data_IF_789454441741
#
_entry.id   IF_789454441741
#
_cell.length_a   1.000
_cell.length_b   1.000
_cell.length_c   1.000
_cell.angle_alpha   90.00
_cell.angle_beta   90.00
_cell.angle_gamma   90.00
#
_symmetry.space_group_name_H-M   'P 1'
#
loop_
_entity.id
_entity.type
_entity.pdbx_description
1 polymer ?
#
# COMPACT_ATOMS: atom_id res chain seq x y z
N UNK A 1 -43.07 6.28 15.28
CA UNK A 1 -42.48 7.59 14.49
C UNK A 1 -43.25 7.84 13.37
N UNK A 2 -43.78 8.78 12.95
CA UNK A 2 -44.62 8.87 11.64
C UNK A 2 -43.36 9.28 10.60
N UNK A 3 -42.83 8.21 9.51
CA UNK A 3 -42.04 7.86 8.61
C UNK A 3 -41.79 9.53 7.80
N UNK A 4 -42.14 10.30 8.04
CA UNK A 4 -42.17 11.64 7.96
C UNK A 4 -40.57 12.06 8.33
N UNK A 5 -40.40 11.75 9.95
CA UNK A 5 -39.15 12.52 10.16
C UNK A 5 -37.99 12.06 10.05
N UNK A 6 -37.72 10.68 10.27
CA UNK A 6 -36.60 9.95 9.41
C UNK A 6 -36.19 10.11 8.09
N UNK A 7 -37.09 10.63 7.31
CA UNK A 7 -37.33 11.55 5.93
C UNK A 7 -36.63 12.55 5.40
N UNK A 8 -36.99 13.57 6.38
CA UNK A 8 -36.51 14.94 6.32
C UNK A 8 -35.53 14.96 6.41
N UNK A 9 -34.81 14.06 7.40
CA UNK A 9 -33.44 13.96 8.53
C UNK A 9 -32.64 13.49 7.06
N UNK A 10 -32.90 12.77 6.15
CA UNK A 10 -32.24 11.89 5.63
C UNK A 10 -32.13 13.01 4.57
N UNK A 11 -33.18 13.56 3.83
CA UNK A 11 -33.01 14.29 2.71
C UNK A 11 -32.61 15.45 3.48
N UNK A 12 -32.19 16.12 4.95
CA UNK A 12 -31.43 17.62 4.83
C UNK A 12 -29.80 16.71 4.77
N UNK A 13 -29.74 15.84 5.28
CA UNK A 13 -28.23 15.53 5.59
C UNK A 13 -27.73 15.04 3.95
N UNK A 14 -28.31 14.31 3.32
CA UNK A 14 -28.49 14.48 1.78
C UNK A 14 -28.20 15.54 1.20
N UNK A 15 -28.90 16.78 1.10
CA UNK A 15 -28.71 17.89 0.99
C UNK A 15 -27.39 18.81 1.35
N UNK A 16 -26.98 18.48 2.55
CA UNK A 16 -25.55 19.30 3.12
C UNK A 16 -24.54 18.28 2.75
N UNK A 17 -24.58 16.99 2.24
CA UNK A 17 -23.52 16.81 2.02
C UNK A 17 -23.18 16.89 0.28
N UNK A 18 -24.59 17.50 -0.19
CA UNK A 18 -24.36 17.71 -1.74
C UNK A 18 -23.47 19.52 -1.67
N UNK A 19 -24.09 20.03 -0.67
CA UNK A 19 -23.69 21.32 -0.60
C UNK A 19 -22.59 21.61 -0.19
N UNK A 20 -22.07 20.90 0.92
CA UNK A 20 -20.52 20.58 0.81
C UNK A 20 -19.58 19.99 -0.18
N UNK A 21 -20.29 19.04 -0.94
CA UNK A 21 -18.58 18.80 -2.22
C UNK A 21 -18.32 20.19 -2.89
N UNK A 22 -19.81 21.08 -3.19
CA UNK A 22 -19.64 22.08 -4.68
C UNK A 22 -19.30 23.59 -3.53
N UNK A 23 -19.51 23.63 -2.31
CA UNK A 23 -18.75 25.22 -1.50
C UNK A 23 -17.70 24.64 -0.53
N UNK A 24 -16.46 25.28 -1.24
CA UNK A 24 -15.59 25.18 -0.06
C UNK A 24 -15.62 25.72 1.18
N UNK A 25 -16.54 26.95 1.84
CA UNK A 25 -17.16 27.27 3.09
C UNK A 25 -17.72 26.34 3.75
N UNK A 26 -18.35 25.75 2.69
CA UNK A 26 -19.39 24.61 3.17
C UNK A 26 -18.76 22.96 3.98
N UNK A 27 -17.42 22.70 3.86
CA UNK A 27 -16.75 21.74 4.00
C UNK A 27 -16.69 21.02 5.43
N UNK A 28 -17.01 22.31 6.61
CA UNK A 28 -16.89 21.80 7.69
C UNK A 28 -18.29 20.75 8.22
N UNK A 29 -19.74 21.53 7.02
CA UNK A 29 -20.65 20.89 7.72
C UNK A 29 -20.99 19.17 7.15
N UNK A 30 -19.56 18.74 6.20
CA UNK A 30 -20.01 17.09 5.33
C UNK A 30 -19.07 16.69 6.55
N UNK A 31 -18.13 17.39 6.94
CA UNK A 31 -17.11 16.47 8.32
C UNK A 31 -18.17 16.38 9.25
N UNK A 32 -18.56 17.46 9.92
CA UNK A 32 -19.46 17.28 11.10
C UNK A 32 -20.63 16.34 11.28
N UNK A 33 -21.55 16.29 9.91
CA UNK A 33 -22.37 15.21 9.54
C UNK A 33 -21.84 13.89 9.39
N UNK A 34 -20.34 13.78 8.73
CA UNK A 34 -19.53 12.08 8.52
C UNK A 34 -19.26 11.61 10.40
N UNK A 35 -18.78 12.67 10.88
CA UNK A 35 -18.74 12.54 11.97
C UNK A 35 -19.77 11.98 13.31
N UNK A 36 -20.94 12.59 12.70
CA UNK A 36 -22.21 11.91 13.31
C UNK A 36 -22.74 10.77 12.72
N UNK A 37 -22.41 10.48 11.63
CA UNK A 37 -22.68 9.17 10.45
C UNK A 37 -22.03 8.34 11.14
N UNK A 38 -20.94 8.54 11.43
CA UNK A 38 -20.09 7.06 11.91
C UNK A 38 -20.31 7.34 13.20
N UNK A 39 -20.44 7.57 14.66
CA UNK A 39 -21.48 7.28 15.31
C UNK A 39 -22.15 6.63 15.62
N UNK A 40 -23.82 7.13 14.48
CA UNK A 40 -23.95 6.37 14.65
C UNK A 40 -24.68 5.02 13.69
N UNK A 41 -23.52 4.78 12.89
CA UNK A 41 -23.63 3.49 12.18
C UNK A 41 -22.68 2.73 13.36
N UNK A 42 -22.14 3.05 13.55
CA UNK A 42 -21.32 2.66 15.62
C UNK A 42 -22.58 1.50 15.97
N UNK A 43 -23.23 2.63 16.52
CA UNK A 43 -24.57 2.25 17.39
C UNK A 43 -25.57 0.94 17.22
N UNK A 44 -25.85 1.26 15.65
CA UNK A 44 -26.61 0.73 14.19
C UNK A 44 -25.95 -0.56 14.47
N UNK A 45 -24.72 -0.65 14.01
CA UNK A 45 -24.30 -1.83 14.37
C UNK A 45 -23.84 -2.97 15.11
N UNK A 46 -23.56 -2.46 16.27
CA UNK A 46 -23.61 -3.58 17.56
C UNK A 46 -24.90 -3.63 17.77
N UNK A 47 -26.37 -2.71 17.76
CA UNK A 47 -27.52 -3.02 17.84
C UNK A 47 -27.84 -4.25 16.66
N UNK A 48 -28.06 -3.77 15.31
CA UNK A 48 -28.26 -5.07 14.75
C UNK A 48 -27.55 -6.45 14.58
N UNK A 49 -26.21 -6.46 15.03
CA UNK A 49 -25.42 -7.75 15.99
C UNK A 49 -26.52 -8.22 17.06
N UNK A 50 -26.31 -7.47 17.91
CA UNK A 50 -26.84 -7.84 19.15
C UNK A 50 -28.39 -8.52 19.13
N UNK A 51 -29.09 -7.73 18.18
CA UNK A 51 -30.28 -8.39 18.02
C UNK A 51 -30.38 -9.46 17.41
N UNK A 52 -29.55 -9.86 16.49
CA UNK A 52 -29.40 -11.07 16.01
C UNK A 52 -29.17 -12.27 16.63
N UNK A 53 -27.74 -11.95 17.08
CA UNK A 53 -27.34 -12.82 18.22
C UNK A 53 -28.48 -13.21 19.06
N UNK A 54 -29.10 -12.09 19.82
CA UNK A 54 -30.24 -12.36 21.12
C UNK A 54 -31.07 -13.60 20.23
N UNK A 55 -31.76 -12.89 19.13
CA UNK A 55 -32.90 -14.03 18.90
C UNK A 55 -32.47 -14.67 18.41
N UNK A 56 -31.29 -15.50 17.87
CA UNK A 56 -30.78 -16.63 17.76
C UNK A 56 -30.30 -17.45 18.33
N UNK A 57 -29.43 -17.23 19.49
CA UNK A 57 -29.23 -17.19 20.80
C UNK A 57 -30.41 -18.09 21.95
N UNK A 58 -31.49 -17.43 22.01
CA UNK A 58 -33.16 -17.69 22.44
C UNK A 58 -33.38 -18.70 21.82
N UNK A 59 -33.32 -18.51 20.44
CA UNK A 59 -34.01 -19.89 19.27
C UNK A 59 -33.43 -21.52 19.41
N UNK A 60 -32.02 -21.33 19.46
CA UNK A 60 -31.38 -21.97 20.40
C UNK A 60 -31.27 -22.88 21.40
N UNK A 61 -31.51 -21.99 22.58
CA UNK A 61 -31.54 -22.18 24.03
C UNK A 61 -33.05 -22.81 24.35
N UNK A 62 -34.19 -22.51 23.71
CA UNK A 62 -35.49 -22.78 23.68
C UNK A 62 -35.41 -24.11 22.56
N UNK A 63 -34.32 -24.34 21.93
CA UNK A 63 -34.98 -25.96 21.29
C UNK A 63 -35.77 -25.25 20.27
N UNK A 64 -36.18 -24.27 19.90
CA UNK A 64 -37.33 -24.58 18.66
C UNK A 64 -37.01 -24.93 17.16
N UNK A 65 -38.32 -24.96 16.66
CA UNK A 65 -38.08 -25.86 14.89
C UNK A 65 -36.95 -24.70 13.98
N UNK A 66 -35.70 -25.44 14.08
CA UNK A 66 -34.80 -24.97 13.10
C UNK A 66 -34.01 -24.21 13.55
N UNK A 67 -33.66 -24.79 15.18
CA UNK A 67 -32.77 -24.07 15.78
C UNK A 67 -31.39 -23.86 15.49
N UNK A 68 -31.05 -25.82 15.06
CA UNK A 68 -29.77 -25.86 13.63
C UNK A 68 -29.45 -24.76 12.77
N UNK A 69 -30.40 -24.27 12.18
CA UNK A 69 -30.03 -23.32 11.52
C UNK A 69 -29.47 -21.93 12.06
N UNK A 70 -29.92 -21.42 12.73
CA UNK A 70 -29.89 -20.17 13.36
C UNK A 70 -28.57 -20.63 14.40
N UNK A 71 -27.91 -21.63 14.74
CA UNK A 71 -26.41 -22.40 14.84
C UNK A 71 -25.57 -21.89 13.98
N UNK A 72 -25.99 -22.01 12.62
CA UNK A 72 -25.20 -21.95 11.47
C UNK A 72 -25.16 -20.41 11.04
N UNK A 73 -26.11 -19.62 11.45
CA UNK A 73 -26.31 -17.81 11.32
C UNK A 73 -25.59 -17.80 11.97
N UNK A 74 -25.00 -17.77 13.49
CA UNK A 74 -24.44 -17.52 14.52
C UNK A 74 -23.22 -17.99 13.89
N UNK A 75 -22.76 -19.24 14.00
CA UNK A 75 -21.06 -19.31 13.67
C UNK A 75 -20.97 -18.27 12.15
N UNK A 76 -22.04 -18.23 10.91
CA UNK A 76 -21.74 -17.48 9.97
C UNK A 76 -21.10 -15.61 10.04
N UNK A 77 -21.73 -15.51 11.05
CA UNK A 77 -21.81 -14.03 11.61
C UNK A 77 -20.42 -13.68 12.25
N UNK A 78 -20.45 -14.93 13.53
CA UNK A 78 -19.03 -14.40 14.04
C UNK A 78 -17.59 -14.85 13.93
N UNK A 79 -17.87 -15.84 12.35
CA UNK A 79 -16.21 -16.04 11.31
C UNK A 79 -16.31 -14.96 10.78
N UNK A 80 -17.17 -14.31 10.01
CA UNK A 80 -17.44 -12.68 8.87
C UNK A 80 -16.86 -11.97 10.39
N UNK A 81 -17.26 -11.60 11.22
CA UNK A 81 -16.62 -10.88 12.24
C UNK A 81 -15.40 -10.38 12.56
N UNK A 82 -15.17 -11.79 12.91
CA UNK A 82 -13.67 -12.36 13.58
C UNK A 82 -12.80 -12.32 12.56
N UNK A 83 -12.93 -12.34 10.88
CA UNK A 83 -12.29 -12.10 10.01
C UNK A 83 -12.47 -10.94 9.47
N UNK A 84 -13.44 -10.18 9.83
CA UNK A 84 -13.34 -8.49 9.64
C UNK A 84 -12.50 -8.28 10.97
N UNK A 85 -13.05 -7.95 12.12
CA UNK A 85 -12.09 -7.25 12.94
C UNK A 85 -10.35 -7.81 13.16
N UNK A 86 -10.36 -8.96 12.41
CA UNK A 86 -8.84 -9.39 12.74
C UNK A 86 -8.14 -9.29 11.19
N UNK A 87 -8.52 -8.48 10.62
CA UNK A 87 -7.91 -7.58 9.20
C UNK A 87 -7.42 -9.34 8.42
N UNK A 88 -7.95 -9.96 8.48
CA UNK A 88 -7.56 -11.11 7.84
C UNK A 88 -7.49 -11.46 6.30
N UNK A 89 -6.12 -10.93 5.38
CA UNK A 89 -6.10 -11.04 4.16
C UNK A 89 -5.82 -9.60 3.88
N UNK A 90 -5.91 -8.90 4.55
CA UNK A 90 -5.20 -7.21 4.21
C UNK A 90 -3.65 -7.27 4.12
N UNK A 91 -3.48 -6.95 3.08
CA UNK A 91 -2.11 -6.80 2.63
C UNK A 91 -1.50 -5.43 3.61
N UNK A 92 -0.34 -5.63 4.07
CA UNK A 92 0.06 -4.74 5.49
C UNK A 92 0.34 -3.30 4.71
N UNK A 93 0.14 -2.08 5.44
CA UNK A 93 -0.28 -0.68 4.74
C UNK A 93 1.45 -0.40 4.16
N UNK A 94 1.26 -0.28 2.81
CA UNK A 94 2.31 0.20 2.68
C UNK A 94 3.55 1.27 3.56
N UNK A 95 2.97 2.59 3.61
CA UNK A 95 3.54 3.14 4.94
C UNK A 95 3.83 3.09 6.06
N UNK A 96 3.52 1.69 6.33
CA UNK A 96 3.33 1.02 8.01
C UNK A 96 4.50 0.06 7.92
N UNK A 97 4.69 -0.46 7.20
CA UNK A 97 5.77 -1.45 6.90
C UNK A 97 6.86 -1.18 6.58
N UNK A 98 6.81 -0.01 6.37
CA UNK A 98 8.48 0.61 6.01
C UNK A 98 9.21 0.07 4.94
N UNK A 99 8.56 -0.40 3.87
CA UNK A 99 9.18 -1.72 2.45
C UNK A 99 10.88 -1.08 2.26
N UNK A 100 11.72 -1.71 2.48
CA UNK A 100 12.88 -1.56 1.89
C UNK A 100 14.03 -1.21 3.23
N UNK A 101 13.16 -0.77 4.62
CA UNK A 101 13.98 -0.69 6.11
C UNK A 101 14.06 -2.02 6.50
N UNK A 102 15.29 -1.60 7.12
CA UNK A 102 15.66 -2.34 8.96
C UNK A 102 15.37 -1.65 9.99
N UNK A 103 14.90 -2.22 10.76
CA UNK A 103 15.21 -1.43 12.31
C UNK A 103 15.75 -1.98 13.61
N UNK A 104 15.94 -1.32 14.54
CA UNK A 104 17.04 -1.33 15.37
C UNK A 104 15.93 -0.82 17.03
N UNK A 105 15.94 -1.33 17.68
CA UNK A 105 15.21 -0.81 18.83
C UNK A 105 16.55 0.28 19.66
N UNK A 106 15.86 1.49 19.60
CA UNK A 106 16.49 2.78 20.40
C UNK A 106 15.24 3.53 21.08
N UNK A 107 15.67 3.50 22.10
CA UNK A 107 14.54 4.75 22.68
C UNK A 107 15.57 5.96 22.33
N UNK A 108 14.52 7.37 23.19
CA UNK A 108 14.36 8.63 22.02
C UNK A 108 15.55 9.11 23.08
N UNK A 109 16.05 8.32 24.12
CA UNK A 109 17.01 9.32 25.43
C UNK A 109 18.17 8.66 24.96
N UNK A 110 18.31 7.25 24.22
CA UNK A 110 19.49 6.72 23.99
C UNK A 110 20.07 7.73 22.65
N UNK A 111 19.43 8.59 21.73
CA UNK A 111 19.84 9.34 20.89
C UNK A 111 21.12 9.78 21.26
N UNK A 112 22.09 10.36 20.89
CA UNK A 112 23.09 11.31 21.03
C UNK A 112 23.06 12.49 21.12
N UNK A 113 23.57 13.37 21.85
CA UNK A 113 23.51 15.00 21.67
C UNK A 113 24.29 15.50 20.51
N UNK A 114 24.74 14.98 19.76
CA UNK A 114 25.43 15.48 18.72
C UNK A 114 24.16 15.61 17.56
N UNK A 115 22.83 14.47 17.93
CA UNK A 115 21.85 14.45 17.02
C UNK A 115 20.59 15.22 17.83
N UNK A 116 21.20 16.32 18.50
CA UNK A 116 19.93 17.60 18.97
C UNK A 116 20.66 18.55 18.21
N UNK A 117 19.75 19.23 17.22
CA UNK A 117 19.45 20.26 16.40
C UNK A 117 19.21 21.72 17.23
N UNK A 118 19.93 22.33 17.36
CA UNK A 118 19.47 23.70 18.29
C UNK A 118 19.14 24.79 17.28
N UNK A 119 17.78 25.62 17.35
CA UNK A 119 17.97 26.50 16.72
C UNK A 119 17.14 27.81 18.01
N UNK A 120 16.93 29.38 17.60
CA UNK A 120 17.29 30.24 17.95
C UNK A 120 15.41 30.13 17.93
N UNK A 121 14.77 30.63 18.94
CA UNK A 121 12.74 30.93 18.67
C UNK A 121 12.16 30.12 20.12
N UNK A 122 11.15 30.24 20.07
CA UNK A 122 10.37 29.68 20.45
C UNK A 122 8.86 28.87 19.68
N UNK A 123 8.31 27.92 20.78
CA UNK A 123 7.30 27.24 20.02
C UNK A 123 5.76 28.15 20.30
N UNK A 124 5.71 28.49 19.10
CA UNK A 124 4.06 29.13 18.99
C UNK A 124 2.87 28.52 20.08
N UNK A 125 2.62 28.91 21.37
CA UNK A 125 1.56 28.54 21.46
C UNK A 125 0.02 29.17 20.26
N UNK A 126 -1.22 27.76 20.42
CA UNK A 126 -2.45 27.89 19.73
C UNK A 126 -3.25 28.21 20.94
N UNK A 127 -4.31 29.26 20.46
CA UNK A 127 -5.47 29.90 21.07
C UNK A 127 -6.47 29.06 21.95
N UNK A 128 -6.29 27.79 21.27
CA UNK A 128 -7.38 26.73 21.68
C UNK A 128 -6.40 26.10 22.88
N UNK A 129 -5.06 25.66 22.73
CA UNK A 129 -4.47 25.11 23.76
C UNK A 129 -4.20 23.83 23.06
N UNK A 130 -4.64 23.29 21.74
CA UNK A 130 -4.09 22.82 20.78
C UNK A 130 -2.56 22.06 20.75
N UNK A 131 -1.83 20.74 21.69
CA UNK A 131 -0.44 20.37 21.36
C UNK A 131 -0.09 20.24 20.14
N UNK A 132 1.31 20.18 19.73
CA UNK A 132 1.73 19.71 19.15
C UNK A 132 1.67 18.82 18.16
N UNK A 133 2.25 18.91 16.75
CA UNK A 133 1.47 17.17 16.08
C UNK A 133 1.73 16.02 16.70
N UNK A 134 1.30 15.22 16.23
CA UNK A 134 2.18 13.79 16.95
C UNK A 134 2.91 13.33 16.74
N UNK A 135 3.46 13.19 15.14
CA UNK A 135 4.70 12.81 14.58
C UNK A 135 5.63 13.98 15.29
N UNK A 136 5.74 15.13 16.15
CA UNK A 136 6.75 15.70 16.36
C UNK A 136 6.84 15.99 17.72
N UNK A 137 5.85 15.98 18.50
CA UNK A 137 5.99 16.13 20.46
C UNK A 137 6.88 15.95 21.11
N UNK A 138 7.25 14.67 20.80
CA UNK A 138 8.23 13.06 21.13
C UNK A 138 9.94 13.80 21.11
N UNK A 139 9.85 14.38 20.09
CA UNK A 139 11.25 14.78 19.38
C UNK A 139 11.69 16.42 19.82
N UNK A 140 10.56 17.23 19.90
CA UNK A 140 10.66 18.50 19.66
C UNK A 140 10.53 19.02 21.24
N UNK A 141 11.70 19.99 21.35
CA UNK A 141 11.22 20.53 22.80
C UNK A 141 12.03 22.29 23.24
N UNK A 142 11.44 23.02 24.08
CA UNK A 142 12.17 24.09 24.37
C UNK A 142 12.56 24.22 25.94
N UNK A 143 13.93 25.03 25.54
CA UNK A 143 14.38 25.21 26.63
C UNK A 143 15.28 26.34 26.38
N UNK A 144 15.72 27.27 27.09
CA UNK A 144 16.81 27.96 27.29
C UNK A 144 16.67 29.22 26.12
N UNK A 145 15.16 29.60 25.60
CA UNK A 145 15.16 30.40 24.30
C UNK A 145 15.18 29.45 22.64
N UNK A 146 15.62 28.52 23.00
CA UNK A 146 16.41 27.83 21.95
C UNK A 146 15.13 26.27 21.80
N UNK A 147 15.04 26.83 20.94
CA UNK A 147 13.78 25.21 19.83
C UNK A 147 14.97 24.26 19.63
N UNK A 148 14.60 22.87 20.40
CA UNK A 148 15.64 21.42 20.44
C UNK A 148 14.73 20.48 19.31
N UNK A 149 15.13 19.87 18.84
CA UNK A 149 15.17 18.53 17.85
C UNK A 149 15.81 17.34 18.09
N UNK A 150 15.23 16.30 18.35
CA UNK A 150 16.23 15.21 18.52
C UNK A 150 15.93 14.25 17.73
N UNK A 151 17.22 14.07 17.05
CA UNK A 151 17.79 12.44 15.93
C UNK A 151 16.95 14.08 14.51
N UNK A 152 16.67 12.84 13.54
CA UNK A 152 16.49 13.65 12.12
C UNK A 152 14.97 13.96 11.63
N UNK A 153 14.90 15.33 11.05
CA UNK A 153 13.52 16.17 11.31
C UNK A 153 12.91 14.84 9.54
N UNK A 154 11.90 14.45 9.55
CA UNK A 154 11.49 14.03 8.27
C UNK A 154 10.77 15.17 7.22
N UNK A 155 10.84 15.11 6.13
CA UNK A 155 10.21 15.63 5.13
C UNK A 155 8.70 16.10 5.94
N UNK A 156 7.51 15.30 6.30
CA UNK A 156 6.41 15.14 6.29
C UNK A 156 6.34 15.74 8.35
N UNK A 157 7.26 15.67 8.85
CA UNK A 157 7.27 16.42 9.95
C UNK A 157 7.42 17.42 9.81
N UNK A 158 8.41 17.84 8.85
CA UNK A 158 8.77 19.31 8.98
C UNK A 158 7.40 20.07 8.29
N UNK A 159 6.46 19.13 7.06
CA UNK A 159 5.13 20.08 6.94
C UNK A 159 3.95 20.15 7.73
N UNK A 160 4.32 19.30 8.70
CA UNK A 160 2.93 19.33 9.42
C UNK A 160 3.66 20.52 10.46
N UNK A 161 4.94 20.57 11.06
CA UNK A 161 5.31 21.82 11.97
C UNK A 161 5.23 23.65 11.26
N UNK A 162 4.96 23.11 9.65
CA UNK A 162 4.80 24.71 8.82
C UNK A 162 3.15 25.29 8.99
N UNK A 163 2.69 24.00 9.22
CA UNK A 163 1.07 23.66 9.67
C UNK A 163 0.51 24.28 10.80
N UNK A 164 1.53 23.96 11.89
CA UNK A 164 0.80 24.30 13.00
C UNK A 164 0.59 25.47 13.42
N UNK A 165 1.42 26.65 12.94
CA UNK A 165 0.55 27.85 12.99
C UNK A 165 1.27 28.59 11.47
N UNK A 166 0.39 29.57 11.11
CA UNK A 166 0.23 30.21 9.73
C UNK A 166 1.02 31.59 9.85
N UNK A 167 2.73 31.49 10.63
CA UNK A 167 3.24 32.67 10.87
C UNK A 167 4.40 32.71 9.96
N UNK A 168 4.63 33.87 9.42
CA UNK A 168 6.15 33.71 8.27
C UNK A 168 7.64 32.88 8.99
N UNK A 169 7.68 33.78 10.76
CA UNK A 169 8.69 33.72 11.47
C UNK A 169 8.72 32.13 12.12
N UNK A 170 8.10 31.47 12.35
CA UNK A 170 7.57 30.04 12.76
C UNK A 170 8.03 29.10 11.69
N UNK A 171 7.60 29.23 10.38
CA UNK A 171 8.24 28.85 8.91
C UNK A 171 9.70 28.67 8.80
N UNK A 172 9.87 30.13 8.78
CA UNK A 172 11.29 30.31 8.76
C UNK A 172 12.21 29.80 10.20
N UNK A 173 11.43 29.55 11.04
CA UNK A 173 12.01 28.59 12.33
C UNK A 173 12.35 27.26 12.24
N UNK A 174 11.03 26.83 11.44
CA UNK A 174 11.19 25.29 10.95
C UNK A 174 12.02 24.65 9.93
N UNK A 175 12.30 25.73 9.18
CA UNK A 175 13.15 25.50 7.75
C UNK A 175 14.27 25.45 8.61
N UNK A 176 14.97 26.47 9.58
CA UNK A 176 15.95 26.37 10.21
C UNK A 176 16.46 25.18 10.82
N UNK A 177 15.43 25.04 11.58
CA UNK A 177 15.51 23.68 12.61
C UNK A 177 15.77 22.39 11.60
N UNK A 178 15.04 22.22 10.65
CA UNK A 178 15.00 21.19 9.22
C UNK A 178 16.13 21.05 8.80
N UNK A 179 16.89 21.63 8.48
CA UNK A 179 18.37 22.43 7.86
C UNK A 179 19.44 21.46 8.77
N UNK A 180 19.29 22.46 10.48
CA UNK A 180 20.07 21.67 11.03
C UNK A 180 20.12 19.99 11.34
N UNK A 181 18.80 19.87 11.54
CA UNK A 181 18.03 18.08 11.66
C UNK A 181 18.45 17.15 11.14
N UNK A 182 19.42 17.42 10.28
CA UNK A 182 19.27 16.60 8.62
C UNK A 182 20.92 15.35 9.27
N UNK A 183 20.79 14.32 8.72
CA UNK A 183 21.47 13.24 8.58
C UNK A 183 22.94 13.46 7.94
N UNK A 184 23.94 12.76 8.37
CA UNK A 184 25.68 13.44 7.61
C UNK A 184 24.96 13.15 5.93
N UNK A 185 25.93 13.58 5.13
CA UNK A 185 25.61 13.71 3.74
C UNK A 185 25.70 11.91 3.28
N UNK A 186 26.77 11.20 3.53
CA UNK A 186 26.91 9.75 3.09
C UNK A 186 26.03 8.97 3.72
N UNK A 187 25.11 9.57 4.88
CA UNK A 187 23.61 8.60 5.20
C UNK A 187 22.15 9.63 4.85
N UNK A 188 22.14 10.43 4.13
CA UNK A 188 20.77 11.49 3.82
C UNK A 188 20.42 10.23 2.97
N UNK A 189 18.95 10.69 3.34
CA UNK A 189 17.68 9.06 2.40
C UNK A 189 18.01 7.83 2.82
N UNK A 190 18.99 7.41 3.74
CA UNK A 190 19.22 6.03 3.87
C UNK A 190 18.92 5.69 5.51
N UNK A 191 18.82 6.65 6.56
CA UNK A 191 18.68 6.38 7.70
C UNK A 191 17.32 7.18 8.23
N UNK A 192 16.65 6.88 8.93
CA UNK A 192 15.51 7.66 9.70
C UNK A 192 15.69 7.30 11.26
N UNK A 193 14.69 7.86 12.14
CA UNK A 193 14.72 7.86 13.33
C UNK A 193 12.74 7.72 13.77
N UNK A 194 12.39 6.96 13.99
CA UNK A 194 11.17 6.99 14.57
C UNK A 194 10.52 6.97 15.71
N UNK A 195 10.31 8.05 16.93
CA UNK A 195 9.79 8.16 17.91
C UNK A 195 8.68 7.36 18.47
N UNK A 196 7.86 7.22 17.60
CA UNK A 196 6.84 6.21 18.00
C UNK A 196 7.14 5.20 18.15
N UNK A 197 7.62 4.37 16.69
CA UNK A 197 8.53 3.04 17.18
C UNK A 197 9.68 3.06 17.71
N UNK A 198 10.48 3.26 18.75
CA UNK A 198 11.24 3.59 19.21
C UNK A 198 12.20 3.02 18.61
N UNK A 199 12.19 3.41 17.16
CA UNK A 199 13.57 2.88 16.56
C UNK A 199 14.45 3.32 15.45
N UNK A 200 16.01 3.05 15.51
CA UNK A 200 16.47 3.67 14.59
C UNK A 200 16.35 2.90 13.31
N UNK A 201 16.47 3.27 11.92
CA UNK A 201 15.98 2.42 10.92
C UNK A 201 16.80 2.86 9.56
N UNK A 202 17.53 1.69 8.95
CA UNK A 202 18.20 1.79 7.84
C UNK A 202 17.67 1.33 6.39
N UNK A 203 18.24 2.07 5.29
CA UNK A 203 16.88 1.81 3.81
C UNK A 203 17.82 1.25 3.08
N UNK A 204 17.69 -0.25 2.60
CA UNK A 204 18.70 -1.13 1.63
C UNK A 204 19.62 -1.79 2.69
N UNK A 205 20.62 -2.61 1.83
CA UNK A 205 21.21 -2.82 2.50
C UNK A 205 22.61 -1.70 3.25
N UNK A 206 23.15 -2.00 4.52
CA UNK A 206 24.04 -1.19 4.85
C UNK A 206 25.70 -1.73 4.10
N UNK A 207 26.67 -0.49 3.76
CA UNK A 207 27.77 -0.60 4.06
C UNK A 207 28.49 -0.60 4.57
N UNK A 208 30.17 -0.81 4.62
CA UNK A 208 30.74 -0.92 5.96
C UNK A 208 31.16 0.54 5.92
N UNK A 209 30.92 1.15 5.33
CA UNK A 209 31.17 3.05 5.31
C UNK A 209 30.13 3.63 5.91
N UNK A 210 28.51 2.83 6.14
CA UNK A 210 27.73 3.30 6.29
C UNK A 210 27.80 3.11 7.69
N UNK A 211 28.29 1.94 7.60
CA UNK A 211 28.03 1.10 9.64
C UNK A 211 29.09 1.94 10.31
N UNK A 212 30.85 2.60 9.56
CA UNK A 212 31.43 3.42 10.42
C UNK A 212 30.98 4.77 10.54
N UNK A 213 30.06 5.54 9.77
CA UNK A 213 29.31 7.20 9.61
C UNK A 213 28.87 7.00 10.74
N UNK A 214 27.65 5.70 10.87
CA UNK A 214 26.91 5.54 12.22
C UNK A 214 27.26 5.18 13.68
N UNK A 215 28.33 4.25 13.64
CA UNK A 215 29.14 4.43 14.72
C UNK A 215 29.86 5.71 15.17
N UNK A 216 30.41 6.83 14.34
CA UNK A 216 31.03 7.48 14.35
C UNK A 216 30.45 8.65 15.24
N UNK A 217 29.19 8.82 14.86
CA UNK A 217 27.99 9.37 15.67
C UNK A 217 27.82 9.66 17.50
N UNK A 218 27.87 8.51 17.96
CA UNK A 218 27.75 8.06 19.17
C UNK A 218 28.76 6.96 20.04
N UNK A 219 29.30 7.14 21.31
CA UNK A 219 29.65 6.03 21.45
C UNK A 219 28.68 5.23 23.12
N UNK A 220 27.83 5.72 23.02
CA UNK A 220 26.53 5.19 23.59
C UNK A 220 26.36 3.60 23.71
N UNK A 221 26.65 2.77 24.30
CA UNK A 221 26.41 1.19 23.91
C UNK A 221 24.80 0.89 23.39
N UNK A 222 23.64 1.90 23.55
CA UNK A 222 22.16 1.16 22.95
C UNK A 222 22.56 1.71 21.49
N UNK A 223 23.59 2.68 21.40
CA UNK A 223 23.60 2.94 19.86
C UNK A 223 24.30 2.16 19.27
N UNK A 224 25.44 1.48 19.69
CA UNK A 224 26.37 1.19 18.91
C UNK A 224 25.61 -0.58 18.52
N UNK A 225 25.13 -1.04 19.56
CA UNK A 225 24.15 -2.40 19.63
C UNK A 225 23.22 -2.25 18.41
N UNK A 226 22.29 -0.92 18.36
CA UNK A 226 21.16 -0.76 17.11
C UNK A 226 22.22 -0.55 16.41
N UNK A 227 23.30 0.02 16.10
CA UNK A 227 23.86 0.30 14.67
C UNK A 227 24.42 -1.16 13.92
N UNK A 228 25.13 -2.08 15.17
CA UNK A 228 25.22 -3.22 14.93
C UNK A 228 24.04 -4.28 13.99
N UNK A 229 22.82 -4.43 14.92
CA UNK A 229 22.20 -4.77 14.94
C UNK A 229 21.12 -4.32 13.23
N UNK A 230 21.40 -3.55 13.07
CA UNK A 230 20.77 -2.75 11.55
C UNK A 230 21.89 -3.11 10.94
N UNK A 231 23.31 -3.25 10.43
CA UNK A 231 24.31 -3.72 9.97
C UNK A 231 24.00 -5.16 9.43
N UNK A 232 23.64 -6.06 11.03
CA UNK A 232 23.52 -7.43 10.67
C UNK A 232 22.46 -8.08 9.72
N UNK A 233 21.24 -7.24 10.16
CA UNK A 233 19.65 -7.40 9.78
C UNK A 233 19.73 -7.01 8.26
N UNK A 234 20.07 -5.73 7.75
CA UNK A 234 19.88 -5.02 6.55
C UNK A 234 20.86 -5.75 5.50
N UNK A 235 21.83 -7.07 6.44
CA UNK A 235 22.60 -7.04 5.29
C UNK A 235 22.20 -9.29 4.81
N UNK A 236 20.93 -9.20 5.64
CA UNK A 236 20.43 -10.89 5.32
C UNK A 236 20.68 -11.40 3.99
N UNK A 237 20.45 -12.51 3.64
CA UNK A 237 20.45 -12.47 2.00
C UNK A 237 19.13 -13.72 1.82
N UNK A 238 18.32 -13.27 1.14
CA UNK A 238 17.09 -13.76 0.61
C UNK A 238 17.58 -14.51 -0.33
N UNK A 239 16.68 -16.07 -0.81
CA UNK A 239 16.88 -16.65 -2.30
C UNK A 239 15.62 -17.24 -2.56
N UNK A 240 14.65 -16.88 -3.78
CA UNK A 240 14.03 -17.38 -4.66
C UNK A 240 14.25 -18.11 -5.10
N UNK A 241 13.55 -19.46 -5.44
CA UNK A 241 13.98 -20.60 -6.77
C UNK A 241 13.05 -19.39 -7.80
N UNK A 242 13.86 -19.70 -8.69
CA UNK A 242 13.48 -19.35 -10.42
C UNK A 242 13.84 -19.87 -11.58
N UNK A 243 12.98 -20.69 -11.81
CA UNK A 243 13.48 -21.95 -13.20
C UNK A 243 13.63 -21.56 -14.54
N UNK A 244 12.97 -20.17 -14.58
CA UNK A 244 13.48 -19.42 -15.73
C UNK A 244 13.50 -17.90 -15.16
N UNK A 245 13.71 -17.16 -16.49
CA UNK A 245 14.20 -15.34 -16.54
C UNK A 245 13.91 -15.20 -17.57
N UNK A 246 12.82 -13.51 -17.54
CA UNK A 246 12.67 -13.21 -19.00
C UNK A 246 13.58 -12.86 -20.29
N UNK A 247 13.31 -13.03 -21.31
CA UNK A 247 14.00 -13.07 -22.30
C UNK A 247 15.46 -11.42 -22.04
N UNK A 248 14.66 -10.90 -21.48
CA UNK A 248 15.62 -9.29 -21.53
C UNK A 248 15.66 -8.86 -20.10
N UNK A 249 16.07 -9.90 -18.96
CA UNK A 249 16.28 -9.93 -18.10
C UNK A 249 17.43 -9.13 -17.32
N UNK A 250 17.26 -7.87 -16.94
CA UNK A 250 17.76 -6.96 -16.09
C UNK A 250 17.77 -6.68 -15.47
N UNK A 251 18.85 -6.41 -14.09
CA UNK A 251 18.95 -5.95 -12.48
C UNK A 251 18.32 -4.40 -12.77
N UNK A 252 17.87 -3.85 -12.59
CA UNK A 252 17.59 -2.63 -12.19
C UNK A 252 18.78 -1.99 -11.26
N UNK A 253 19.35 -0.79 -12.15
CA UNK A 253 20.17 -0.46 -11.29
C UNK A 253 20.21 0.23 -10.25
N UNK A 254 19.22 0.48 -9.25
CA UNK A 254 18.70 0.54 -8.05
C UNK A 254 19.12 -0.19 -7.22
N UNK A 255 18.97 -1.83 -7.80
CA UNK A 255 19.39 -2.63 -7.00
C UNK A 255 20.79 -2.97 -7.12
N UNK A 256 21.76 -2.63 -7.91
CA UNK A 256 22.89 -2.90 -8.38
C UNK A 256 23.31 -4.66 -8.00
N UNK A 257 24.42 -4.79 -7.03
CA UNK A 257 25.13 -5.51 -6.92
C UNK A 257 24.23 -6.56 -5.60
N UNK A 258 23.37 -5.60 -4.94
CA UNK A 258 22.68 -6.55 -3.82
C UNK A 258 21.51 -7.46 -4.88
N UNK A 259 20.95 -7.52 -6.09
CA UNK A 259 20.28 -8.60 -6.30
C UNK A 259 21.60 -9.06 -7.38
N UNK A 260 21.34 -10.51 -7.51
CA UNK A 260 22.24 -11.25 -8.25
C UNK A 260 21.15 -12.95 -8.60
N UNK A 261 21.22 -13.48 -9.96
CA UNK A 261 20.81 -14.56 -10.44
C UNK A 261 21.91 -15.62 -9.80
N UNK A 262 21.78 -16.69 -9.54
CA UNK A 262 22.41 -18.39 -9.73
C UNK A 262 21.98 -18.67 -10.28
N UNK A 263 22.76 -19.02 -11.88
CA UNK A 263 22.49 -20.14 -12.51
C UNK A 263 22.08 -21.26 -12.37
N UNK A 264 23.19 -21.60 -11.80
CA UNK A 264 24.03 -23.01 -10.87
C UNK A 264 22.62 -23.70 -10.48
N UNK A 265 21.95 -22.56 -9.44
CA UNK A 265 20.95 -23.22 -8.59
C UNK A 265 19.23 -22.92 -9.27
N UNK A 266 19.75 -21.97 -10.18
CA UNK A 266 18.26 -21.82 -10.08
C UNK A 266 17.56 -20.60 -9.58
N UNK A 267 18.47 -19.97 -8.82
CA UNK A 267 17.52 -19.07 -7.44
C UNK A 267 17.65 -17.63 -7.85
N UNK A 268 17.13 -16.44 -7.50
CA UNK A 268 17.15 -14.82 -7.27
C UNK A 268 17.64 -14.85 -5.72
N UNK A 269 18.90 -13.93 -5.54
CA UNK A 269 19.44 -14.00 -4.52
C UNK A 269 19.80 -12.27 -4.02
N UNK A 270 18.75 -12.31 -3.08
CA UNK A 270 18.80 -10.60 -2.48
C UNK A 270 19.43 -10.13 -1.47
N UNK A 271 20.77 -9.17 -1.59
CA UNK A 271 21.01 -8.66 -0.18
C UNK A 271 20.11 -7.65 -0.07
N UNK A 272 19.76 -7.65 1.64
CA UNK A 272 18.85 -6.65 2.04
C UNK A 272 17.72 -7.23 2.12
N UNK A 273 16.94 -5.72 2.78
CA UNK A 273 15.41 -5.37 2.28
C UNK A 273 15.05 -4.89 0.83
N UNK A 274 14.12 -5.45 -0.22
CA UNK A 274 13.59 -4.88 -1.16
C UNK A 274 12.59 -3.23 -0.84
N UNK A 275 12.39 -2.22 -1.29
CA UNK A 275 11.46 -1.36 -1.38
C UNK A 275 10.38 -1.74 -2.23
N UNK A 276 9.36 -1.07 -2.25
CA UNK A 276 8.20 -0.81 -2.88
C UNK A 276 8.44 -0.67 -4.10
N UNK A 277 9.18 0.60 -4.71
CA UNK A 277 9.71 1.11 -6.08
C UNK A 277 11.41 0.08 -6.58
N UNK A 278 12.12 0.12 -6.14
CA UNK A 278 12.94 -1.40 -6.42
C UNK A 278 11.79 -2.32 -6.85
N UNK A 279 11.07 -3.14 -6.13
CA UNK A 279 10.13 -4.53 -6.59
C UNK A 279 9.37 -3.90 -8.02
N UNK A 280 8.64 -2.88 -8.13
CA UNK A 280 8.02 -2.45 -9.30
C UNK A 280 8.62 -1.84 -10.41
N UNK A 281 10.10 -1.62 -9.95
CA UNK A 281 11.29 -1.83 -11.27
C UNK A 281 11.96 -3.50 -11.64
N UNK A 282 11.99 -4.26 -10.65
CA UNK A 282 12.11 -5.81 -10.80
C UNK A 282 11.30 -6.30 -11.50
N UNK A 283 9.64 -6.01 -11.82
CA UNK A 283 8.27 -6.23 -12.00
C UNK A 283 8.66 -5.83 -13.63
N UNK A 284 9.11 -4.73 -13.95
CA UNK A 284 9.24 -4.06 -15.04
C UNK A 284 10.27 -4.54 -15.92
N UNK A 285 9.92 -5.90 -16.81
CA UNK A 285 10.97 -7.39 -17.62
C UNK A 285 10.47 -7.38 -19.17
N UNK A 286 9.46 -6.90 -19.14
CA UNK A 286 8.69 -6.93 -20.43
C UNK A 286 8.54 -5.95 -20.95
N UNK A 287 8.45 -5.85 -22.49
CA UNK A 287 8.69 -4.96 -23.64
C UNK A 287 7.31 -4.42 -23.55
N UNK A 288 7.27 -3.24 -23.44
CA UNK A 288 5.90 -2.21 -23.91
C UNK A 288 5.14 -2.47 -25.02
N UNK A 289 3.85 -2.61 -25.13
CA UNK A 289 3.32 -2.73 -26.48
C UNK A 289 3.46 -1.60 -27.11
N UNK A 290 3.43 -1.78 -28.21
CA UNK A 290 3.25 -0.83 -29.60
C UNK A 290 1.91 -0.94 -30.19
N UNK A 291 1.21 -0.13 -30.83
CA UNK A 291 -0.06 0.19 -31.76
C UNK A 291 0.69 -0.58 -32.92
N UNK A 292 0.11 -1.82 -33.58
CA UNK A 292 0.92 -2.66 -34.84
C UNK A 292 0.39 -1.88 -36.06
N UNK A 293 1.02 -1.93 -37.13
CA UNK A 293 0.40 -1.29 -38.26
C UNK A 293 -0.21 -2.37 -39.13
N UNK A 294 -0.51 -1.82 -40.45
CA UNK A 294 -1.24 -2.89 -40.86
C UNK A 294 -0.93 -4.41 -41.35
N UNK A 295 0.48 -4.46 -41.91
CA UNK A 295 0.94 -5.62 -42.26
C UNK A 295 1.34 -6.20 -41.40
N UNK A 296 1.67 -5.50 -39.87
CA UNK A 296 1.81 -5.93 -38.48
C UNK A 296 0.58 -7.19 -38.01
N UNK A 297 -1.11 -6.74 -38.16
CA UNK A 297 -2.01 -6.62 -37.62
C UNK A 297 -2.49 -7.78 -38.86
N UNK A 298 -2.35 -7.80 -40.44
CA UNK A 298 -2.58 -8.94 -40.97
C UNK A 298 -2.02 -10.23 -40.76
N UNK A 299 -0.40 -9.99 -40.41
CA UNK A 299 0.75 -11.06 -39.78
C UNK A 299 -0.25 -11.69 -38.63
N UNK A 300 -0.72 -11.45 -37.55
CA UNK A 300 -0.79 -11.80 -36.26
C UNK A 300 -2.20 -12.13 -36.72
N UNK A 301 -3.31 -11.50 -37.22
CA UNK A 301 -4.50 -12.01 -37.85
C UNK A 301 -4.27 -13.57 -38.45
N UNK A 302 -3.39 -13.76 -39.57
CA UNK A 302 -2.89 -15.21 -40.13
C UNK A 302 -2.69 -15.73 -39.34
N UNK A 303 -1.47 -15.37 -38.40
CA UNK A 303 -1.23 -16.63 -37.31
C UNK A 303 -1.81 -16.71 -36.24
N UNK A 304 -2.91 -16.17 -36.05
CA UNK A 304 -3.62 -16.48 -34.99
C UNK A 304 -5.03 -17.31 -36.01
N UNK A 305 -5.06 -17.77 -37.09
CA UNK A 305 -6.27 -18.35 -38.16
C UNK A 305 -5.42 -19.63 -38.27
N UNK A 306 -4.51 -19.61 -38.56
CA UNK A 306 -3.54 -20.47 -38.76
C UNK A 306 -2.99 -21.52 -37.58
N UNK A 307 -3.87 -21.15 -36.34
CA UNK A 307 -4.19 -21.98 -35.21
C UNK A 307 -5.27 -23.04 -34.71
N UNK A 308 -5.99 -22.12 -35.67
CA UNK A 308 -7.55 -22.79 -35.46
C UNK A 308 -8.59 -22.41 -36.11
N UNK A 309 -9.27 -21.97 -36.62
CA UNK A 309 -10.23 -21.51 -36.99
C UNK A 309 -10.39 -20.04 -37.13
N UNK A 310 -11.18 -19.72 -38.56
CA UNK A 310 -10.94 -18.38 -39.23
C UNK A 310 -11.65 -16.82 -38.33
N UNK A 311 -11.42 -16.51 -38.16
CA UNK A 311 -12.37 -15.05 -37.20
C UNK A 311 -13.44 -14.65 -37.71
N UNK A 312 -13.88 -14.63 -37.34
CA UNK A 312 -15.57 -14.23 -38.01
C UNK A 312 -15.46 -12.74 -38.09
N UNK A 313 -16.37 -11.63 -38.89
CA UNK A 313 -16.21 -9.94 -39.23
C UNK A 313 -15.76 -9.61 -38.11
N UNK A 314 -16.89 -9.46 -36.65
CA UNK A 314 -16.48 -8.81 -35.38
C UNK A 314 -15.13 -9.07 -34.67
N UNK A 315 -14.98 -10.61 -34.58
CA UNK A 315 -13.94 -10.81 -34.26
C UNK A 315 -12.54 -10.12 -34.72
N UNK A 316 -12.92 -10.03 -36.06
CA UNK A 316 -11.76 -9.21 -37.21
C UNK A 316 -11.40 -7.86 -37.29
N UNK A 317 -12.75 -7.28 -37.26
CA UNK A 317 -12.66 -5.80 -36.71
C UNK A 317 -12.10 -5.25 -34.91
N UNK A 318 -12.48 -6.06 -33.78
CA UNK A 318 -12.17 -5.88 -32.72
C UNK A 318 -10.42 -5.76 -32.76
N UNK A 319 -9.64 -7.23 -33.55
CA UNK A 319 -8.24 -7.28 -33.75
C UNK A 319 -7.85 -6.18 -34.20
N UNK A 320 -8.12 -5.26 -35.18
CA UNK A 320 -7.46 -4.56 -36.44
C UNK A 320 -7.55 -3.55 -35.28
N UNK A 321 -8.98 -3.14 -34.24
CA UNK A 321 -9.48 -1.91 -33.37
C UNK A 321 -8.35 -2.14 -32.63
N UNK A 322 -8.15 -3.30 -31.91
CA UNK A 322 -7.01 -3.18 -30.09
C UNK A 322 -6.05 -3.16 -30.55
N UNK A 323 -5.20 -3.86 -31.79
CA UNK A 323 -3.60 -4.09 -32.21
C UNK A 323 -3.42 -2.52 -32.89
N UNK A 324 -3.93 -2.07 -32.94
CA UNK A 324 -4.10 -0.43 -33.84
C UNK A 324 -3.87 0.77 -32.88
N UNK A 325 -4.64 0.48 -31.44
CA UNK A 325 -4.36 1.66 -30.96
C UNK A 325 -3.29 1.32 -29.79
N UNK A 326 -3.14 2.77 -28.93
CA UNK A 326 -2.16 2.42 -27.92
C UNK A 326 -2.56 1.56 -26.83
N UNK A 327 -1.47 0.36 -26.59
CA UNK A 327 -1.86 -1.04 -25.85
C UNK A 327 -1.82 -0.16 -24.64
N UNK A 328 -1.69 -1.49 -23.61
CA UNK A 328 -2.09 -1.62 -22.34
C UNK A 328 0.11 -1.35 -21.92
N UNK A 329 0.41 -1.89 -20.80
CA UNK A 329 1.59 -1.36 -20.11
C UNK A 329 2.53 -2.47 -20.83
N UNK A 330 2.22 -4.10 -21.69
CA UNK A 330 3.22 -4.77 -22.04
C UNK A 330 2.43 -5.19 -22.99
N UNK A 331 2.82 -6.45 -23.70
CA UNK A 331 2.77 -7.17 -24.72
C UNK A 331 1.32 -8.02 -24.33
N UNK A 332 1.45 -8.44 -23.32
CA UNK A 332 1.17 -9.66 -22.30
C UNK A 332 -0.19 -9.54 -21.89
N UNK A 333 -0.13 -7.74 -21.43
CA UNK A 333 -1.76 -7.62 -21.11
C UNK A 333 -2.57 -7.24 -22.41
N UNK A 334 -1.55 -6.51 -23.75
CA UNK A 334 -2.62 -6.36 -24.76
C UNK A 334 -3.16 -7.88 -25.28
N UNK A 335 -2.31 -8.94 -25.14
CA UNK A 335 -2.73 -10.26 -25.60
C UNK A 335 -3.89 -10.41 -24.75
N UNK A 336 -3.54 -10.10 -23.82
CA UNK A 336 -5.30 -10.81 -22.76
C UNK A 336 -6.20 -10.24 -22.99
N UNK A 337 -6.28 -8.54 -23.12
CA UNK A 337 -7.28 -8.08 -23.50
C UNK A 337 -7.78 -8.49 -24.73
N UNK A 338 -6.93 -8.84 -25.55
CA UNK A 338 -7.55 -8.81 -27.33
C UNK A 338 -8.22 -10.34 -26.86
N UNK A 339 -7.55 -11.62 -26.16
CA UNK A 339 -7.81 -12.73 -26.28
C UNK A 339 -9.37 -12.65 -25.23
N UNK A 340 -9.52 -11.90 -24.82
CA UNK A 340 -11.32 -11.45 -23.97
C UNK A 340 -12.10 -11.00 -24.91
N UNK A 341 -11.68 -10.15 -25.35
CA UNK A 341 -12.51 -9.43 -26.54
C UNK A 341 -13.12 -10.45 -27.25
N UNK A 342 -12.00 -10.94 -27.94
CA UNK A 342 -12.05 -11.95 -28.91
C UNK A 342 -13.19 -13.30 -28.63
N UNK A 343 -13.21 -13.46 -27.52
CA UNK A 343 -14.22 -14.60 -26.66
C UNK A 343 -15.49 -14.35 -26.69
N UNK A 344 -15.85 -13.18 -25.92
CA UNK A 344 -16.79 -12.59 -26.17
C UNK A 344 -17.66 -11.90 -27.61
N UNK A 345 -16.87 -12.33 -28.24
CA UNK A 345 -17.62 -12.15 -29.93
C UNK A 345 -17.70 -13.64 -30.62
N UNK A 346 -17.00 -14.79 -30.20
CA UNK A 346 -17.32 -15.73 -30.88
C UNK A 346 -15.98 -16.89 -30.50
N UNK A 347 -15.99 -18.33 -29.93
CA UNK A 347 -15.63 -19.10 -30.11
C UNK A 347 -13.94 -19.40 -30.42
N UNK A 348 -12.95 -19.34 -29.18
CA UNK A 348 -11.66 -19.78 -30.19
C UNK A 348 -11.06 -21.23 -29.72
N UNK A 349 -10.65 -22.20 -30.74
CA UNK A 349 -9.49 -23.25 -30.34
C UNK A 349 -8.72 -22.85 -29.26
N UNK A 350 -8.48 -24.14 -28.90
CA UNK A 350 -7.61 -23.84 -27.47
C UNK A 350 -6.37 -23.35 -27.45
N UNK A 351 -5.86 -24.14 -28.89
CA UNK A 351 -4.11 -23.82 -29.59
C UNK A 351 -4.43 -21.52 -29.67
N UNK A 352 -5.16 -21.46 -30.21
CA UNK A 352 -5.41 -19.82 -29.76
C UNK A 352 -5.50 -19.21 -28.92
N UNK A 353 -6.24 -19.82 -28.07
CA UNK A 353 -6.34 -18.85 -26.54
C UNK A 353 -5.08 -19.17 -25.67
N UNK A 354 -4.51 -20.42 -26.41
CA UNK A 354 -2.65 -20.50 -25.85
C UNK A 354 -1.56 -19.35 -26.12
N UNK A 355 -2.07 -19.52 -27.48
CA UNK A 355 -1.06 -18.46 -27.88
C UNK A 355 -1.61 -16.77 -27.51
N UNK A 356 -2.72 -17.09 -27.02
CA UNK A 356 -2.75 -15.45 -26.56
C UNK A 356 -2.65 -15.13 -25.35
N UNK A 357 -2.89 -16.54 -24.69
CA UNK A 357 -2.54 -15.50 -22.85
C UNK A 357 -1.06 -16.28 -22.78
N UNK A 358 0.05 -16.55 -23.44
CA UNK A 358 1.09 -17.36 -23.18
C UNK A 358 2.00 -16.43 -22.50
N UNK A 359 2.28 -14.99 -22.84
CA UNK A 359 2.83 -13.75 -22.58
C UNK A 359 1.95 -13.13 -21.24
N UNK A 360 1.34 -13.10 -21.37
CA UNK A 360 0.85 -13.23 -19.67
C UNK A 360 0.80 -13.86 -18.63
N UNK A 361 0.88 -15.18 -18.91
CA UNK A 361 1.08 -16.25 -18.17
C UNK A 361 2.39 -15.88 -17.65
N UNK A 362 3.16 -15.68 -18.61
CA UNK A 362 4.89 -15.48 -17.90
C UNK A 362 4.92 -14.27 -17.24
N UNK A 363 4.28 -13.17 -17.83
CA UNK A 363 4.17 -11.85 -17.00
C UNK A 363 3.79 -12.06 -15.18
N UNK A 364 2.54 -13.27 -15.32
CA UNK A 364 1.75 -13.13 -14.06
C UNK A 364 3.01 -13.98 -13.25
N UNK A 365 3.74 -15.14 -13.69
CA UNK A 365 4.50 -16.27 -13.47
C UNK A 365 6.34 -15.11 -12.59
N UNK A 366 6.24 -14.24 -13.28
CA UNK A 366 7.60 -13.51 -12.79
C UNK A 366 6.92 -12.58 -12.16
N UNK A 367 5.97 -12.20 -11.95
CA UNK A 367 5.20 -10.94 -10.90
C UNK A 367 5.38 -11.55 -9.86
N UNK A 368 4.95 -12.72 -9.61
CA UNK A 368 4.53 -13.79 -8.62
C UNK A 368 5.90 -13.85 -7.74
N UNK A 369 6.61 -14.64 -8.24
CA UNK A 369 8.17 -14.47 -8.02
C UNK A 369 9.01 -13.41 -7.34
N UNK A 370 8.77 -12.15 -8.46
CA UNK A 370 9.32 -10.76 -7.78
C UNK A 370 8.71 -10.19 -6.37
N UNK A 371 7.29 -10.65 -6.56
CA UNK A 371 6.40 -10.30 -5.10
C UNK A 371 7.03 -11.74 -3.80
N UNK A 372 7.23 -12.66 -3.94
CA UNK A 372 7.64 -13.91 -3.31
C UNK A 372 9.38 -13.18 -2.72
N UNK A 373 10.44 -13.05 -3.42
CA UNK A 373 11.37 -12.64 -3.16
C UNK A 373 10.87 -10.52 -1.91
N UNK A 374 9.90 -10.28 -2.56
CA UNK A 374 9.81 -9.03 -1.85
C UNK A 374 9.69 -9.40 -0.28
N UNK A 375 8.23 -10.19 -0.36
CA UNK A 375 8.15 -10.40 1.02
C UNK A 375 8.85 -11.46 1.78
N UNK A 376 9.47 -12.40 1.56
CA UNK A 376 10.96 -13.06 1.57
C UNK A 376 12.34 -12.34 2.42
N UNK A 377 12.25 -11.35 1.65
CA UNK A 377 13.28 -9.89 2.05
C UNK A 377 12.94 -8.96 3.00
N UNK A 378 11.30 -8.98 3.64
CA UNK A 378 10.77 -8.15 4.01
C UNK A 378 10.61 -8.03 5.43
N UNK A 379 11.10 -7.62 6.64
CA UNK A 379 10.99 -8.02 8.09
C UNK A 379 9.77 -7.43 8.42
N UNK A 380 8.19 -8.14 8.64
CA UNK A 380 7.02 -8.05 8.80
C UNK A 380 7.34 -7.49 10.01
N UNK A 381 6.78 -6.23 10.46
CA UNK A 381 6.14 -5.69 11.40
C UNK A 381 5.07 -4.96 12.05
N UNK A 382 3.61 -5.13 11.23
CA UNK A 382 2.93 -5.10 11.46
C UNK A 382 2.02 -6.03 10.53
N UNK A 383 1.49 -7.57 10.69
CA UNK A 383 1.01 -7.72 9.14
C UNK A 383 -0.07 -8.05 8.77
N UNK A 384 -0.84 -7.28 9.47
CA UNK A 384 -2.18 -6.84 9.73
C UNK A 384 -2.71 -4.93 9.63
N UNK A 385 -1.60 -4.35 9.23
CA UNK A 385 -1.98 -3.19 9.37
C UNK A 385 -2.54 -2.03 8.08
N UNK A 386 -2.87 -3.30 7.22
CA UNK A 386 -3.28 -3.04 6.19
C UNK A 386 -4.77 -1.96 6.05
N UNK A 387 -5.14 -1.52 5.04
CA UNK A 387 -6.55 -1.27 4.67
C UNK A 387 -6.81 -2.35 3.73
N UNK A 388 -8.29 -2.70 3.92
CA UNK A 388 -9.28 -4.10 3.97
C UNK A 388 -9.92 -3.45 2.45
N UNK A 389 -9.49 -2.43 1.82
CA UNK A 389 -9.40 -2.22 0.43
C UNK A 389 -8.47 -1.64 -0.17
N UNK A 390 -7.50 -2.07 0.19
CA UNK A 390 -5.63 -2.42 -0.29
C UNK A 390 -6.22 -3.35 -1.16
N UNK A 391 -5.29 -2.96 -2.73
CA UNK A 391 -5.45 -3.45 -4.09
C UNK A 391 -4.53 -4.85 -3.34
N UNK A 392 -5.25 -6.26 -4.23
CA UNK A 392 -4.82 -7.67 -3.39
C UNK A 392 -5.46 -8.45 -2.37
N UNK A 393 -6.36 -7.54 -1.46
CA UNK A 393 -6.88 -8.38 -0.66
C UNK A 393 -8.17 -8.93 -0.91
N UNK A 394 -8.62 -9.70 -0.27
CA UNK A 394 -10.19 -10.38 -0.63
C UNK A 394 -10.84 -9.52 -0.35
N UNK A 395 -10.88 -8.88 0.43
CA UNK A 395 -12.46 -7.73 0.21
C UNK A 395 -12.14 -6.94 -1.06
N UNK A 396 -10.89 -6.90 -1.57
CA UNK A 396 -10.87 -5.80 -2.53
C UNK A 396 -11.19 -6.54 -4.27
N UNK A 397 -10.72 -7.85 -3.90
CA UNK A 397 -11.11 -8.31 -4.79
C UNK A 397 -12.91 -9.04 -5.33
N UNK A 398 -13.26 -9.58 -3.93
CA UNK A 398 -14.57 -9.43 -3.80
C UNK A 398 -15.50 -7.95 -4.60
N UNK A 399 -15.34 -6.56 -3.94
CA UNK A 399 -15.39 -5.92 -4.34
C UNK A 399 -15.65 -5.35 -5.67
N UNK A 400 -14.52 -5.82 -6.12
CA UNK A 400 -14.09 -5.52 -7.79
C UNK A 400 -14.63 -6.45 -8.81
N UNK A 401 -14.65 -7.64 -8.77
CA UNK A 401 -15.14 -8.92 -9.35
C UNK A 401 -16.55 -9.56 -8.85
N UNK A 402 -17.01 -8.94 -7.87
CA UNK A 402 -18.60 -9.58 -7.39
C UNK A 402 -19.01 -8.32 -7.31
N UNK A 403 -18.84 -7.61 -6.48
CA UNK A 403 -19.98 -6.27 -5.99
C UNK A 403 -20.11 -5.41 -7.38
N UNK A 404 -18.73 -5.03 -7.52
CA UNK A 404 -19.22 -4.04 -8.83
C UNK A 404 -20.09 -4.29 -10.23
N UNK A 405 -19.37 -5.54 -10.94
CA UNK A 405 -20.96 -6.55 -11.71
C UNK A 405 -21.93 -6.60 -10.90
N UNK A 406 -22.40 -7.04 -9.79
CA UNK A 406 -23.46 -6.68 -9.54
C UNK A 406 -24.20 -5.72 -9.62
N UNK A 407 -23.52 -4.49 -9.14
CA UNK A 407 -24.11 -2.73 -8.72
C UNK A 407 -24.41 -2.48 -10.22
N UNK A 408 -23.36 -2.71 -11.45
CA UNK A 408 -23.85 -2.28 -12.78
C UNK A 408 -24.46 -3.45 -13.56
N UNK A 409 -25.20 -4.67 -13.12
CA UNK A 409 -26.29 -5.09 -13.59
C UNK A 409 -27.74 -4.29 -13.33
N UNK A 410 -27.51 -4.12 -12.36
CA UNK A 410 -28.97 -3.54 -11.32
C UNK A 410 -29.16 -2.52 -12.06
N UNK A 411 -28.51 -1.83 -13.07
CA UNK A 411 -28.68 -0.21 -13.82
C UNK A 411 -28.87 -1.25 -15.20
N UNK A 412 -28.57 -2.12 -15.96
CA UNK A 412 -29.10 -2.69 -16.83
C UNK A 412 -30.05 -3.28 -17.42
N UNK A 413 -31.11 -3.09 -16.19
CA UNK A 413 -32.77 -3.49 -16.32
C UNK A 413 -33.26 -1.82 -15.49
#
# INVERSE_FOLDING_TARGET
MKRTVPLLITALVGFTFVVSFFTPAAEFLGELAAVWFDILAGIAFILGGGNLLKVHLKKISDRKAGWGYSGVTILAFVATLVVGLGKFGAPPAPKQEFYGETFATLPLEALPESLVARVPGQIPEKENGEPLPPSVRRQIAQRNGQIEFRGWMLPDQKHDLQEYKDRRAWRRTVEALYQAAQPPESLRGKVAYYADHRALSFKGAMTDADRQALLALSDKPAWKQAVDHLYEHSRTVTRVPVDWLPEHFAIPEALGDRLRYDSQDKQLVLRGPLSADQRDALKKQFPPARPLDADQRAAFRRKLESLGRPLNEEQARILDRLLGQPPPESIGERNKLLGIALMEHGPLAKSQRDFLFEAYRKEVAWRAKVLELFHAAHQVKYPWSGEYRAQGSPFWWLYEYAFKPLTATMFAM
#
